data_IF_667777890694
#
_entry.id   IF_667777890694
#
_cell.length_a   1.000
_cell.length_b   1.000
_cell.length_c   1.000
_cell.angle_alpha   90.00
_cell.angle_beta   90.00
_cell.angle_gamma   90.00
#
_symmetry.space_group_name_H-M   'P 1'
#
loop_
_entity.id
_entity.type
_entity.pdbx_description
1 polymer ?
#
# COMPACT_ATOMS: atom_id res chain seq x y z
N UNK A 1 31.01 -1.11 33.10
CA UNK A 1 30.07 -2.08 33.27
C UNK A 1 28.64 -1.57 34.00
N UNK A 2 28.11 -2.38 32.59
CA UNK A 2 26.53 -2.61 32.73
C UNK A 2 25.98 -2.90 30.88
N UNK A 3 25.89 -4.60 30.75
CA UNK A 3 25.19 -5.01 29.94
C UNK A 3 23.79 -4.88 29.48
N UNK A 4 23.39 -3.60 28.59
CA UNK A 4 21.83 -3.52 28.60
C UNK A 4 21.98 -5.12 27.23
N UNK A 5 21.16 -5.86 27.82
CA UNK A 5 20.42 -7.22 26.37
C UNK A 5 19.79 -6.56 25.56
N UNK A 6 20.45 -6.60 24.23
CA UNK A 6 19.90 -6.76 23.19
C UNK A 6 18.01 -7.91 22.88
N UNK A 7 17.13 -7.13 23.23
CA UNK A 7 15.67 -8.75 22.80
C UNK A 7 15.40 -8.79 22.00
N UNK A 8 15.57 -9.78 21.72
CA UNK A 8 15.59 -10.27 20.10
C UNK A 8 13.26 -10.78 19.75
N UNK A 9 12.77 -9.91 19.61
CA UNK A 9 11.65 -10.29 19.30
C UNK A 9 11.25 -9.75 17.97
N UNK A 10 11.95 -10.25 17.15
CA UNK A 10 11.90 -9.44 15.63
C UNK A 10 11.16 -10.68 14.52
N UNK A 11 10.93 -12.16 15.51
CA UNK A 11 10.37 -13.32 14.24
C UNK A 11 9.01 -13.41 14.41
N UNK A 12 8.21 -12.92 15.41
CA UNK A 12 7.01 -13.42 15.53
C UNK A 12 5.79 -12.84 14.38
N UNK A 13 5.92 -11.80 13.75
CA UNK A 13 5.03 -11.24 12.85
C UNK A 13 4.82 -11.51 11.48
N UNK A 14 5.51 -12.44 10.56
CA UNK A 14 5.26 -12.77 9.43
C UNK A 14 4.30 -13.98 9.27
N UNK A 15 4.08 -15.06 10.55
CA UNK A 15 3.13 -16.08 10.95
C UNK A 15 1.94 -15.93 10.78
N UNK A 16 1.20 -14.54 11.12
CA UNK A 16 0.06 -14.12 11.38
C UNK A 16 -0.81 -14.38 9.92
N UNK A 17 -0.10 -13.87 8.62
CA UNK A 17 -0.74 -14.16 7.42
C UNK A 17 -0.93 -15.62 6.80
N UNK A 18 -0.06 -16.20 7.13
CA UNK A 18 -0.09 -17.61 6.87
C UNK A 18 -1.24 -18.55 7.57
N UNK A 19 -1.28 -18.07 8.79
CA UNK A 19 -2.14 -18.58 9.49
C UNK A 19 -3.77 -18.43 9.08
N UNK A 20 -3.98 -17.58 8.35
CA UNK A 20 -5.43 -17.43 8.40
C UNK A 20 -5.26 -18.27 6.56
N UNK A 21 -4.65 -18.14 6.16
CA UNK A 21 -4.57 -18.94 4.76
C UNK A 21 -4.64 -20.34 4.86
N UNK A 22 -4.20 -20.60 6.08
CA UNK A 22 -3.95 -22.15 6.27
C UNK A 22 -5.53 -23.18 7.21
N UNK A 23 -5.80 -21.70 7.88
CA UNK A 23 -7.27 -21.88 8.30
C UNK A 23 -8.06 -22.04 6.99
N UNK A 24 -8.49 -21.42 6.23
CA UNK A 24 -9.09 -21.39 4.98
C UNK A 24 -9.11 -22.77 3.83
N UNK A 25 -7.36 -22.71 4.00
CA UNK A 25 -6.94 -24.24 2.89
C UNK A 25 -7.87 -25.39 3.82
N UNK A 26 -7.78 -25.43 5.47
CA UNK A 26 -8.22 -26.03 6.20
C UNK A 26 -9.41 -26.47 6.29
N UNK A 27 -10.34 -25.50 6.52
CA UNK A 27 -11.82 -25.51 5.86
C UNK A 27 -12.17 -25.80 4.74
N UNK A 28 -11.30 -25.74 3.79
CA UNK A 28 -11.82 -26.33 2.04
C UNK A 28 -11.30 -27.81 2.07
N UNK A 29 -10.42 -28.47 2.70
CA UNK A 29 -10.23 -29.49 3.19
C UNK A 29 -11.40 -30.25 3.78
N UNK A 30 -12.00 -29.90 4.97
CA UNK A 30 -12.82 -30.63 5.69
C UNK A 30 -14.11 -30.44 5.06
N UNK A 31 -14.31 -29.39 4.23
CA UNK A 31 -15.36 -29.41 3.40
C UNK A 31 -15.88 -30.44 2.42
N UNK A 32 -14.48 -30.84 1.24
CA UNK A 32 -14.57 -31.67 0.57
C UNK A 32 -14.54 -33.00 1.13
N UNK A 33 -13.86 -32.95 2.21
CA UNK A 33 -14.50 -34.71 2.78
C UNK A 33 -15.37 -35.10 3.34
N UNK A 34 -16.46 -33.91 3.60
CA UNK A 34 -17.47 -33.74 4.40
C UNK A 34 -18.38 -34.56 2.54
N UNK A 35 -18.17 -33.77 1.57
CA UNK A 35 -18.72 -33.83 0.58
C UNK A 35 -18.31 -35.30 -0.21
N UNK A 36 -17.27 -35.66 0.18
CA UNK A 36 -17.22 -37.30 -0.28
C UNK A 36 -17.37 -38.22 0.05
N UNK A 37 -18.16 -38.15 1.97
CA UNK A 37 -18.89 -38.67 2.64
C UNK A 37 -19.98 -38.72 1.92
N UNK A 38 -20.73 -37.37 2.07
CA UNK A 38 -22.04 -37.22 1.53
C UNK A 38 -22.41 -38.27 -0.15
N UNK A 39 -21.38 -38.26 -0.56
CA UNK A 39 -21.52 -38.87 -2.25
C UNK A 39 -21.52 -40.27 -1.65
N UNK A 40 -20.67 -40.91 -0.71
CA UNK A 40 -20.56 -42.30 -0.62
C UNK A 40 -22.03 -43.25 0.18
N UNK A 41 -22.71 -42.13 0.77
CA UNK A 41 -23.86 -42.00 1.80
C UNK A 41 -25.23 -41.79 0.56
N UNK A 42 -25.33 -41.28 -0.76
CA UNK A 42 -26.56 -41.28 -1.50
C UNK A 42 -26.91 -42.14 -2.23
N UNK A 43 -26.94 -43.59 -1.41
CA UNK A 43 -28.21 -44.86 -2.01
C UNK A 43 -28.78 -45.13 -0.90
N UNK A 44 -30.38 -44.81 -2.10
CA UNK A 44 -31.70 -44.87 -1.18
C UNK A 44 -32.12 -46.09 -0.37
N UNK A 45 -32.49 -45.42 0.82
CA UNK A 45 -32.30 -46.66 2.11
C UNK A 45 -33.82 -47.17 2.00
N UNK A 46 -33.52 -48.62 2.08
CA UNK A 46 -34.38 -49.30 2.70
C UNK A 46 -34.05 -49.23 4.24
N UNK A 47 -35.31 -49.41 5.34
CA UNK A 47 -34.76 -49.94 6.75
C UNK A 47 -34.98 -51.22 6.97
N UNK A 48 -33.70 -51.08 7.26
CA UNK A 48 -33.12 -52.32 7.86
C UNK A 48 -32.46 -53.44 7.36
N UNK A 49 -31.43 -53.46 6.12
CA UNK A 49 -31.15 -54.16 5.20
C UNK A 49 -29.59 -54.10 6.08
N UNK A 50 -29.44 -55.07 5.89
CA UNK A 50 -27.84 -55.56 6.04
C UNK A 50 -27.22 -55.48 4.66
N UNK A 51 -26.29 -54.81 4.47
CA UNK A 51 -25.51 -54.93 3.14
C UNK A 51 -23.54 -55.38 3.04
N UNK A 52 -23.81 -56.80 2.42
CA UNK A 52 -21.98 -57.00 2.62
C UNK A 52 -21.19 -56.29 1.89
N UNK A 53 -20.20 -55.45 2.40
CA UNK A 53 -19.24 -55.15 1.62
C UNK A 53 -17.74 -55.71 2.02
N UNK A 54 -17.32 -56.14 0.86
CA UNK A 54 -16.12 -56.98 0.50
C UNK A 54 -16.08 -58.55 1.45
N UNK A 55 -17.70 -59.08 1.28
CA UNK A 55 -17.40 -60.80 1.27
C UNK A 55 -17.46 -61.01 2.90
N UNK A 56 -16.79 -60.06 3.81
CA UNK A 56 -17.06 -60.60 5.30
C UNK A 56 -17.83 -59.53 6.48
N UNK A 57 -17.70 -58.02 5.40
CA UNK A 57 -18.00 -57.36 6.23
C UNK A 57 -19.25 -57.11 6.33
N UNK A 58 -20.67 -57.23 7.33
CA UNK A 58 -21.79 -57.21 7.43
C UNK A 58 -21.80 -55.58 8.04
N UNK A 59 -22.51 -54.62 7.47
CA UNK A 59 -22.96 -53.21 7.73
C UNK A 59 -24.66 -53.16 8.08
N UNK A 60 -24.95 -52.70 9.31
CA UNK A 60 -25.90 -53.02 9.73
C UNK A 60 -26.70 -50.78 8.98
N UNK A 61 -27.43 -50.72 8.00
CA UNK A 61 -27.95 -49.94 7.90
C UNK A 61 -28.72 -48.62 8.99
N UNK A 62 -29.15 -49.44 9.61
CA UNK A 62 -29.45 -48.94 10.99
C UNK A 62 -28.63 -48.09 12.00
N UNK A 63 -27.27 -48.20 11.46
CA UNK A 63 -25.90 -47.30 12.16
C UNK A 63 -26.02 -46.41 11.92
N UNK A 64 -26.23 -46.40 10.68
CA UNK A 64 -26.26 -44.80 9.89
C UNK A 64 -26.84 -43.74 9.66
N UNK A 65 -26.25 -42.31 10.21
CA UNK A 65 -27.42 -40.83 9.70
C UNK A 65 -28.23 -40.99 8.52
N UNK A 66 -29.54 -40.97 8.17
CA UNK A 66 -30.18 -40.21 7.09
C UNK A 66 -29.28 -38.81 6.36
N UNK A 67 -29.28 -39.78 5.30
CA UNK A 67 -28.65 -38.19 4.09
C UNK A 67 -28.99 -36.52 4.69
N UNK A 68 -30.46 -36.52 5.37
CA UNK A 68 -30.87 -35.49 5.57
C UNK A 68 -30.15 -35.05 6.93
N UNK A 69 -30.29 -36.01 7.90
CA UNK A 69 -28.84 -36.00 9.72
C UNK A 69 -27.99 -35.83 9.23
N UNK A 70 -27.15 -35.88 8.16
CA UNK A 70 -25.58 -35.70 7.11
C UNK A 70 -25.58 -34.54 6.81
N UNK A 71 -26.51 -34.21 6.42
CA UNK A 71 -26.52 -32.48 5.53
C UNK A 71 -26.66 -31.53 6.81
N UNK A 72 -27.39 -32.03 7.97
CA UNK A 72 -27.83 -30.62 8.64
C UNK A 72 -26.81 -30.92 9.68
N UNK A 73 -25.72 -31.85 9.83
CA UNK A 73 -24.26 -32.11 10.48
C UNK A 73 -23.56 -30.94 10.29
N UNK A 74 -23.57 -31.30 8.41
CA UNK A 74 -21.99 -30.71 7.56
C UNK A 74 -22.61 -29.08 8.23
N UNK A 75 -24.03 -28.71 8.01
CA UNK A 75 -24.23 -27.32 7.61
C UNK A 75 -24.25 -26.58 9.71
N UNK A 76 -24.33 -27.06 10.15
CA UNK A 76 -24.42 -26.98 11.45
C UNK A 76 -22.74 -27.13 12.04
N UNK A 77 -22.07 -27.89 11.37
CA UNK A 77 -20.06 -27.66 11.68
C UNK A 77 -19.75 -26.54 10.56
N UNK A 78 -20.39 -26.30 9.89
CA UNK A 78 -19.69 -25.16 8.80
C UNK A 78 -20.50 -23.81 9.31
N UNK A 79 -21.18 -23.69 9.82
CA UNK A 79 -21.54 -22.68 10.84
C UNK A 79 -20.78 -22.17 11.83
N UNK A 80 -20.81 -23.22 12.83
CA UNK A 80 -19.80 -23.32 14.36
C UNK A 80 -18.49 -22.83 13.36
N UNK A 81 -18.07 -23.37 12.55
CA UNK A 81 -16.70 -23.31 12.20
C UNK A 81 -16.30 -21.80 11.61
N UNK A 82 -17.56 -21.12 10.37
CA UNK A 82 -17.63 -19.91 10.34
C UNK A 82 -17.76 -18.76 11.66
N UNK A 83 -18.64 -19.21 12.49
CA UNK A 83 -18.65 -18.46 13.44
C UNK A 83 -17.20 -18.02 14.43
N UNK A 84 -16.53 -19.73 14.76
CA UNK A 84 -15.31 -19.76 15.70
C UNK A 84 -14.26 -18.89 14.83
N UNK A 85 -13.99 -18.91 13.50
CA UNK A 85 -13.28 -18.49 12.98
C UNK A 85 -13.59 -16.71 12.24
N UNK A 86 -14.62 -16.07 12.52
CA UNK A 86 -15.26 -14.76 12.51
C UNK A 86 -14.66 -14.40 13.72
N UNK A 87 -15.00 -14.78 15.25
CA UNK A 87 -14.37 -14.28 16.51
C UNK A 87 -13.26 -14.25 16.70
N UNK A 88 -12.26 -15.46 16.13
CA UNK A 88 -11.39 -15.36 16.17
C UNK A 88 -10.31 -14.27 15.33
N UNK A 89 -11.05 -13.89 14.09
CA UNK A 89 -10.25 -13.20 13.40
C UNK A 89 -10.65 -11.67 13.84
N UNK A 90 -11.97 -11.34 14.66
CA UNK A 90 -12.38 -10.10 15.33
C UNK A 90 -11.19 -9.97 16.46
N UNK A 91 -11.24 -10.50 17.39
CA UNK A 91 -10.34 -10.67 18.26
C UNK A 91 -8.91 -10.01 17.91
N UNK A 92 -8.02 -11.11 16.92
CA UNK A 92 -7.03 -10.79 16.67
C UNK A 92 -6.95 -9.01 16.15
N UNK A 93 -7.97 -8.92 15.06
CA UNK A 93 -8.18 -7.51 14.80
C UNK A 93 -8.02 -6.53 15.76
N UNK A 94 -9.01 -6.70 16.86
CA UNK A 94 -8.90 -5.77 17.96
C UNK A 94 -7.82 -5.87 18.99
N UNK A 95 -7.18 -6.76 19.27
CA UNK A 95 -5.55 -6.94 19.76
C UNK A 95 -4.87 -6.00 18.52
N UNK A 96 -4.77 -6.71 17.82
CA UNK A 96 -3.68 -5.59 16.72
C UNK A 96 -4.43 -3.78 16.87
N UNK A 97 -5.22 -3.53 16.69
CA UNK A 97 -5.68 -2.29 16.89
C UNK A 97 -5.10 -1.63 18.20
N UNK A 98 -5.58 -2.57 19.56
CA UNK A 98 -4.72 -2.10 20.71
C UNK A 98 -3.37 -1.56 20.97
N UNK A 99 -2.51 -2.29 20.25
CA UNK A 99 -1.18 -2.35 19.87
C UNK A 99 -0.50 -1.07 18.88
N UNK A 100 -1.09 -1.01 18.29
CA UNK A 100 -1.25 0.36 17.28
C UNK A 100 -1.46 1.67 18.27
N UNK A 101 -2.35 1.69 18.37
CA UNK A 101 -3.02 2.87 19.21
C UNK A 101 -2.19 3.09 20.38
N UNK A 102 -1.89 1.88 21.49
CA UNK A 102 -0.80 1.98 22.51
C UNK A 102 0.53 2.57 21.79
N UNK A 103 1.06 2.33 20.61
CA UNK A 103 2.00 2.77 20.11
C UNK A 103 1.98 4.33 19.60
N UNK A 104 0.94 4.81 19.72
CA UNK A 104 0.79 6.12 19.06
C UNK A 104 0.23 6.47 17.40
N UNK A 105 0.35 5.12 16.91
CA UNK A 105 -0.46 5.41 15.52
C UNK A 105 -1.40 5.40 15.25
N UNK A 106 -1.25 6.77 13.97
CA UNK A 106 -3.03 7.32 13.53
C UNK A 106 -3.54 6.10 12.80
N UNK A 107 -5.25 6.34 13.07
CA UNK A 107 -5.92 5.55 12.24
C UNK A 107 -5.88 5.19 10.44
N UNK A 108 -5.18 6.41 9.92
CA UNK A 108 -5.12 6.26 8.96
C UNK A 108 -3.70 5.15 8.63
N UNK A 109 -2.39 5.20 9.11
CA UNK A 109 -1.06 4.53 9.13
C UNK A 109 -1.82 3.07 9.38
N UNK A 110 -2.59 2.76 10.38
CA UNK A 110 -2.93 1.72 11.02
C UNK A 110 -4.15 1.13 9.47
N UNK A 111 -4.92 1.94 8.61
CA UNK A 111 -5.43 1.15 7.69
C UNK A 111 -4.85 0.77 6.96
N UNK A 112 -4.09 1.62 6.54
CA UNK A 112 -2.82 1.09 5.24
C UNK A 112 -2.17 -0.23 5.67
N UNK A 113 -1.85 -0.16 7.00
CA UNK A 113 -1.51 -1.38 6.60
C UNK A 113 -2.32 -2.95 6.84
N UNK A 114 -3.41 -2.50 8.13
CA UNK A 114 -4.35 -3.60 7.36
C UNK A 114 -5.10 -4.00 5.95
N UNK A 115 -5.22 -3.00 5.22
CA UNK A 115 -5.33 -2.98 3.71
C UNK A 115 -4.74 -2.43 2.50
N UNK A 116 -3.28 -3.39 2.66
CA UNK A 116 -2.49 -2.94 1.95
C UNK A 116 -2.64 -2.57 0.21
N UNK A 117 -3.65 -3.21 -0.72
CA UNK A 117 -4.24 -3.45 -1.38
C UNK A 117 -5.10 -2.07 -1.76
N UNK A 118 -5.26 -1.36 -1.04
CA UNK A 118 -5.99 0.05 -1.10
C UNK A 118 -5.07 0.85 -0.84
N UNK A 119 -5.18 2.28 -2.27
CA UNK A 119 -4.77 3.54 -1.33
C UNK A 119 -5.53 4.44 -0.51
N UNK A 120 -5.52 4.38 0.31
CA UNK A 120 -5.97 4.84 1.56
C UNK A 120 -6.16 6.36 2.27
N UNK A 121 -6.63 7.72 1.63
CA UNK A 121 -6.56 9.00 2.10
C UNK A 121 -7.45 9.63 2.91
N UNK A 122 -7.56 10.35 3.70
CA UNK A 122 -8.92 10.70 4.59
C UNK A 122 -8.84 12.68 3.75
N UNK A 123 -9.67 12.93 3.52
CA UNK A 123 -10.42 14.11 2.77
C UNK A 123 -11.43 14.63 3.84
N UNK A 124 -12.21 15.70 3.23
CA UNK A 124 -13.20 16.46 4.05
C UNK A 124 -14.71 15.21 4.46
N UNK A 125 -14.71 14.33 3.40
CA UNK A 125 -15.76 13.64 3.73
C UNK A 125 -15.00 12.29 4.59
N UNK A 126 -14.56 11.85 5.25
CA UNK A 126 -13.08 11.01 5.34
C UNK A 126 -12.65 10.17 5.33
N UNK A 127 -12.69 8.83 4.96
CA UNK A 127 -11.41 8.27 4.19
C UNK A 127 -12.62 7.40 3.11
N UNK A 128 -11.32 7.28 1.95
CA UNK A 128 -11.61 7.19 0.98
C UNK A 128 -10.40 5.99 0.53
N UNK A 129 -11.02 4.55 0.14
CA UNK A 129 -10.53 3.63 -0.30
C UNK A 129 -10.21 3.60 -1.98
N UNK A 130 -9.50 3.56 -2.46
CA UNK A 130 -8.95 2.97 -3.91
C UNK A 130 -8.23 1.97 -3.92
N UNK A 131 -8.77 1.32 -5.00
CA UNK A 131 -7.81 -0.17 -5.16
C UNK A 131 -6.83 0.26 -5.91
N UNK A 132 -5.37 -0.50 -5.33
CA UNK A 132 -4.38 -0.45 -6.43
C UNK A 132 -4.31 -1.29 -7.42
N UNK A 133 -4.73 -1.33 -8.34
CA UNK A 133 -4.46 -2.32 -9.67
C UNK A 133 -3.29 -2.25 -9.43
N UNK A 134 -2.95 -4.00 -9.56
CA UNK A 134 -1.43 -4.35 -10.46
C UNK A 134 -0.61 -3.23 -10.44
N UNK A 135 -0.05 -2.39 -9.53
CA UNK A 135 0.46 -1.49 -9.80
C UNK A 135 2.02 -2.18 -8.58
N UNK A 136 3.58 -1.94 -9.48
CA UNK A 136 4.54 -2.73 -9.09
C UNK A 136 4.79 -2.11 -7.57
N UNK A 137 4.72 -2.33 -6.35
CA UNK A 137 5.38 -1.42 -4.64
C UNK A 137 6.72 -1.69 -5.34
N UNK A 138 6.75 -0.47 -4.56
CA UNK A 138 8.67 -0.86 -4.27
C UNK A 138 9.01 -1.68 -3.22
N UNK A 139 10.13 -2.38 -2.98
CA UNK A 139 10.48 -3.31 -1.87
C UNK A 139 11.06 -2.72 -0.73
N UNK A 140 10.70 -1.02 -0.25
CA UNK A 140 11.90 -0.57 0.99
C UNK A 140 10.61 -0.87 1.77
N UNK A 141 11.50 -1.28 2.54
CA UNK A 141 10.26 -1.57 4.16
C UNK A 141 10.75 -0.11 5.19
N UNK A 142 9.30 0.48 5.91
CA UNK A 142 9.70 1.67 6.61
C UNK A 142 10.64 1.58 7.70
N UNK A 143 11.03 0.21 8.17
CA UNK A 143 12.11 0.04 9.76
C UNK A 143 13.41 0.26 8.67
N UNK A 144 13.78 0.49 7.46
CA UNK A 144 15.31 0.71 6.98
C UNK A 144 15.55 1.96 6.08
N UNK A 145 14.17 2.85 7.52
CA UNK A 145 14.54 4.60 7.24
C UNK A 145 14.16 4.71 8.76
N UNK A 146 15.14 6.07 8.77
CA UNK A 146 15.09 6.95 10.59
C UNK A 146 15.68 8.14 10.19
N UNK A 147 14.79 9.20 10.99
CA UNK A 147 15.17 10.35 10.78
C UNK A 147 16.36 10.88 11.80
N UNK A 148 17.73 11.16 11.19
CA UNK A 148 18.77 12.14 11.95
C UNK A 148 18.40 13.22 12.21
N UNK A 149 17.88 13.28 13.38
CA UNK A 149 17.16 14.76 14.31
C UNK A 149 18.36 15.97 13.93
N UNK A 150 19.96 15.42 14.19
CA UNK A 150 20.92 16.76 14.07
C UNK A 150 21.05 16.96 12.77
N UNK A 151 21.42 15.86 11.99
CA UNK A 151 21.24 16.48 10.41
C UNK A 151 20.14 17.13 9.70
N UNK A 152 18.97 16.79 10.17
CA UNK A 152 17.44 17.12 10.00
C UNK A 152 17.10 16.15 8.26
N UNK A 153 18.18 14.90 8.54
CA UNK A 153 17.78 14.12 7.36
C UNK A 153 17.18 12.54 7.69
N UNK A 154 16.67 11.86 6.03
CA UNK A 154 15.98 11.11 6.35
C UNK A 154 17.19 9.89 5.79
N UNK A 155 17.64 9.04 6.56
CA UNK A 155 18.55 7.99 6.58
C UNK A 155 18.01 6.61 6.22
N UNK A 156 18.93 5.91 5.11
CA UNK A 156 18.51 4.74 4.98
C UNK A 156 19.25 3.75 5.12
N UNK A 157 19.28 2.25 5.78
CA UNK A 157 19.57 1.19 6.24
C UNK A 157 19.59 0.11 5.58
N UNK A 158 18.70 -0.10 4.85
CA UNK A 158 18.26 -1.35 4.24
C UNK A 158 19.48 -2.07 3.60
N UNK A 159 18.81 -2.17 1.59
CA UNK A 159 19.58 -2.85 0.50
C UNK A 159 21.16 -2.08 0.72
N UNK A 160 22.09 -2.54 0.92
CA UNK A 160 23.41 -1.77 0.57
C UNK A 160 23.79 -1.81 -0.53
N UNK A 161 22.98 -2.55 -1.67
CA UNK A 161 22.97 -2.21 -3.15
C UNK A 161 22.54 -1.03 -3.85
N UNK A 162 21.83 -0.45 -2.95
CA UNK A 162 20.85 0.94 -2.88
C UNK A 162 21.19 2.19 -2.78
N UNK A 163 21.87 2.91 -3.86
CA UNK A 163 22.50 4.32 -3.61
C UNK A 163 21.62 4.92 -3.02
N UNK A 164 21.87 5.95 -2.47
CA UNK A 164 21.03 6.83 -1.76
C UNK A 164 21.39 8.33 -2.19
N UNK A 165 20.88 9.20 -2.61
CA UNK A 165 21.48 10.87 -3.39
C UNK A 165 20.58 11.86 -2.49
N UNK A 166 21.56 12.67 -2.39
CA UNK A 166 20.43 14.23 -1.53
C UNK A 166 19.98 14.55 -2.48
N UNK A 167 18.64 14.77 -2.52
CA UNK A 167 17.86 15.54 -3.89
C UNK A 167 17.25 16.64 -2.96
N UNK A 168 17.09 17.77 -3.77
CA UNK A 168 15.74 18.51 -3.41
C UNK A 168 15.25 19.26 -3.98
N UNK A 169 13.66 19.55 -4.21
CA UNK A 169 13.14 20.50 -5.11
C UNK A 169 13.45 21.94 -4.64
N UNK A 170 13.24 22.75 -5.51
CA UNK A 170 13.15 24.22 -5.40
C UNK A 170 12.42 24.76 -6.45
N UNK A 171 11.45 26.35 -6.01
CA UNK A 171 10.79 27.08 -7.25
C UNK A 171 10.58 28.82 -6.09
N UNK A 172 10.55 29.21 -6.91
CA UNK A 172 10.18 30.88 -6.55
C UNK A 172 10.39 30.92 -5.10
N UNK A 173 10.02 30.29 -4.48
CA UNK A 173 9.57 30.17 -3.06
C UNK A 173 10.94 30.27 -2.18
N UNK A 174 11.98 29.40 -2.84
CA UNK A 174 13.37 29.37 -1.93
C UNK A 174 14.27 30.69 -2.48
N UNK A 175 13.40 32.08 -3.49
CA UNK A 175 14.13 32.60 -4.07
C UNK A 175 15.25 32.71 -4.48
N UNK A 176 16.68 33.68 -4.90
CA UNK A 176 17.96 33.81 -4.93
C UNK A 176 19.29 32.52 -3.76
N UNK A 177 19.38 30.99 -5.00
CA UNK A 177 20.08 30.27 -4.23
C UNK A 177 21.70 30.32 -4.36
N UNK A 178 22.08 30.18 -3.42
CA UNK A 178 23.75 30.17 -3.62
C UNK A 178 24.10 28.44 -3.70
N UNK A 179 23.74 28.55 -4.89
CA UNK A 179 23.96 26.63 -5.45
C UNK A 179 25.70 26.25 -4.86
N UNK A 180 27.00 26.86 -4.88
CA UNK A 180 27.84 26.51 -4.77
C UNK A 180 27.72 26.26 -3.47
N UNK A 181 27.12 26.58 -1.97
CA UNK A 181 26.80 25.92 -0.68
C UNK A 181 26.23 24.88 -1.14
N UNK A 182 24.48 25.11 -1.81
CA UNK A 182 24.10 23.91 -1.92
C UNK A 182 24.81 22.87 -2.36
N UNK A 183 25.60 22.57 -3.33
CA UNK A 183 27.09 21.76 -3.89
C UNK A 183 27.64 21.28 -2.47
N UNK A 184 28.14 22.35 -1.87
CA UNK A 184 29.03 21.69 -0.61
C UNK A 184 28.51 21.11 0.52
N UNK A 185 27.14 21.22 0.49
CA UNK A 185 26.09 20.84 1.66
C UNK A 185 25.89 19.37 0.44
N UNK A 186 26.46 18.53 -0.49
CA UNK A 186 26.19 17.66 -0.36
C UNK A 186 24.92 16.86 -1.76
N UNK A 187 24.33 18.28 -2.27
CA UNK A 187 23.41 17.67 -2.89
C UNK A 187 23.44 17.26 -4.08
N UNK A 188 23.03 16.38 -4.30
CA UNK A 188 23.46 15.51 -5.84
C UNK A 188 22.47 16.14 -6.92
N UNK A 189 21.38 16.09 -6.77
CA UNK A 189 20.11 16.41 -7.54
C UNK A 189 19.57 17.53 -7.36
N UNK A 190 18.45 18.00 -7.78
CA UNK A 190 17.53 18.86 -8.11
C UNK A 190 16.30 18.90 -8.98
N UNK A 191 15.40 19.16 -8.62
CA UNK A 191 14.05 19.26 -9.49
C UNK A 191 13.47 20.82 -9.31
N UNK A 192 13.57 21.39 -10.66
CA UNK A 192 13.24 22.77 -10.62
C UNK A 192 12.09 23.13 -11.01
N UNK A 193 11.19 23.79 -10.39
CA UNK A 193 9.90 23.81 -11.00
C UNK A 193 10.41 24.51 -12.35
N UNK A 194 9.14 24.14 -13.61
CA UNK A 194 8.89 25.13 -14.86
C UNK A 194 7.93 26.03 -14.67
N UNK A 195 6.54 25.76 -14.19
CA UNK A 195 5.97 26.86 -13.70
C UNK A 195 4.39 26.18 -13.16
N UNK A 196 3.43 26.71 -12.94
CA UNK A 196 1.95 26.81 -12.67
C UNK A 196 1.11 26.80 -13.32
N UNK A 197 0.33 25.49 -13.35
CA UNK A 197 -1.42 26.27 -13.48
C UNK A 197 -1.76 27.41 -12.07
N UNK A 198 -2.70 28.56 -12.64
CA UNK A 198 -2.57 29.21 -12.02
C UNK A 198 -4.40 28.12 -11.55
N UNK A 199 -4.13 28.34 -10.05
CA UNK A 199 -5.43 27.71 -9.64
C UNK A 199 -7.20 28.22 -9.84
N UNK A 200 -7.29 29.80 -9.13
CA UNK A 200 -7.91 30.13 -10.05
C UNK A 200 -8.46 30.45 -11.50
N UNK A 201 -7.34 30.60 -12.20
CA UNK A 201 -7.13 31.23 -13.30
C UNK A 201 -6.93 30.27 -14.28
N UNK A 202 -7.28 29.13 -14.42
CA UNK A 202 -6.35 28.50 -15.57
C UNK A 202 -5.36 29.15 -16.31
N UNK A 203 -4.13 29.96 -15.84
CA UNK A 203 -3.43 30.23 -16.98
C UNK A 203 -2.37 29.68 -17.05
N UNK A 204 -1.12 29.14 -17.53
CA UNK A 204 0.28 28.47 -17.57
C UNK A 204 1.23 29.60 -16.99
N UNK A 205 1.99 29.79 -15.67
CA UNK A 205 2.28 30.92 -15.39
C UNK A 205 4.17 30.11 -15.30
N UNK A 206 5.04 30.86 -16.13
CA UNK A 206 6.31 30.24 -15.86
C UNK A 206 6.75 30.92 -14.08
N UNK A 207 7.84 29.90 -13.34
CA UNK A 207 8.75 29.94 -12.37
C UNK A 207 9.57 31.28 -12.67
N UNK A 208 9.72 32.11 -12.01
CA UNK A 208 10.10 33.44 -11.92
C UNK A 208 11.93 32.87 -11.98
N UNK A 209 12.15 32.27 -11.30
CA UNK A 209 13.58 31.79 -11.18
C UNK A 209 14.39 30.33 -11.51
N UNK A 210 13.15 30.18 -12.48
CA UNK A 210 13.36 28.82 -13.61
C UNK A 210 14.80 28.97 -13.78
N UNK A 211 15.00 29.77 -14.76
CA UNK A 211 16.13 30.18 -15.72
C UNK A 211 17.39 30.42 -15.06
N UNK A 212 17.11 31.56 -13.72
CA UNK A 212 18.24 31.04 -13.29
C UNK A 212 18.73 29.94 -12.35
N UNK A 213 17.71 29.36 -12.14
CA UNK A 213 18.01 28.17 -11.01
C UNK A 213 18.65 27.07 -12.10
N UNK A 214 18.52 26.35 -13.33
CA UNK A 214 18.82 25.47 -14.19
C UNK A 214 20.19 25.94 -14.44
N UNK A 215 20.64 27.15 -15.06
CA UNK A 215 21.46 27.38 -15.74
C UNK A 215 22.83 27.54 -14.20
N UNK A 216 22.13 27.88 -13.17
CA UNK A 216 23.11 27.75 -12.27
C UNK A 216 23.54 26.21 -11.51
N UNK A 217 22.27 25.74 -11.35
CA UNK A 217 22.85 24.18 -10.82
C UNK A 217 23.69 23.57 -11.60
N UNK A 218 23.57 23.67 -13.43
CA UNK A 218 24.35 23.14 -14.55
C UNK A 218 25.83 23.48 -14.26
N UNK A 219 26.18 25.10 -13.86
CA UNK A 219 27.78 25.76 -13.75
C UNK A 219 28.07 25.11 -12.32
N UNK A 220 27.26 24.40 -10.98
CA UNK A 220 27.34 23.97 -9.97
C UNK A 220 27.65 22.23 -9.99
N UNK A 221 27.60 21.82 -11.16
CA UNK A 221 27.64 20.47 -11.54
C UNK A 221 26.78 19.76 -10.73
N UNK A 222 25.14 19.84 -10.29
CA UNK A 222 24.13 19.50 -9.78
C UNK A 222 23.14 18.70 -11.27
N UNK A 223 23.08 17.35 -10.88
CA UNK A 223 22.15 16.97 -12.00
C UNK A 223 20.83 17.68 -11.62
N UNK A 224 19.99 17.76 -12.67
CA UNK A 224 18.45 18.59 -12.74
C UNK A 224 17.54 18.26 -13.49
N UNK A 225 16.32 17.77 -12.92
CA UNK A 225 15.21 17.61 -13.38
C UNK A 225 14.06 18.73 -13.33
N UNK A 226 12.98 18.54 -13.40
CA UNK A 226 12.10 19.81 -13.39
C UNK A 226 10.62 19.03 -13.13
N UNK A 227 9.82 19.95 -12.43
CA UNK A 227 8.27 19.73 -12.23
C UNK A 227 7.72 20.68 -12.91
N UNK A 228 6.05 20.14 -12.85
CA UNK A 228 5.14 21.04 -13.41
C UNK A 228 4.04 21.15 -12.16
N UNK A 229 3.62 22.32 -11.35
CA UNK A 229 2.84 22.16 -10.58
C UNK A 229 1.50 22.30 -11.40
N UNK A 230 0.25 21.11 -11.31
CA UNK A 230 -0.63 21.25 -12.33
C UNK A 230 -2.23 21.38 -11.70
N UNK A 231 -3.03 21.99 -12.44
CA UNK A 231 -4.01 22.46 -11.94
C UNK A 231 -4.97 22.06 -13.04
N UNK A 232 -4.82 20.94 -13.88
CA UNK A 232 -5.57 20.84 -15.06
C UNK A 232 -6.47 19.91 -14.71
N UNK A 233 -7.85 20.26 -15.35
CA UNK A 233 -9.02 19.69 -14.91
C UNK A 233 -9.83 19.10 -15.81
N UNK A 234 -8.90 18.89 -16.79
CA UNK A 234 -9.40 18.09 -18.25
C UNK A 234 -7.95 18.05 -19.24
N UNK A 235 -8.06 16.58 -20.06
CA UNK A 235 -7.16 16.42 -20.98
C UNK A 235 -6.59 17.22 -21.85
N UNK A 236 -7.36 18.68 -22.08
CA UNK A 236 -6.71 19.44 -22.95
C UNK A 236 -6.17 20.46 -22.48
N UNK A 237 -6.00 20.63 -21.35
CA UNK A 237 -4.98 21.38 -20.33
C UNK A 237 -3.83 20.94 -20.07
N UNK A 238 -3.84 19.32 -19.54
CA UNK A 238 -3.11 18.67 -19.09
C UNK A 238 -1.91 18.78 -20.36
N UNK A 239 -2.33 18.46 -21.46
CA UNK A 239 -1.85 18.64 -22.78
C UNK A 239 -1.19 20.16 -23.00
N UNK A 240 -1.49 21.17 -22.41
CA UNK A 240 -0.87 22.06 -22.73
C UNK A 240 -0.08 22.30 -21.51
N UNK A 241 -0.43 21.96 -20.52
CA UNK A 241 1.43 21.96 -19.83
C UNK A 241 2.23 21.01 -20.45
N UNK A 242 1.99 20.06 -20.97
CA UNK A 242 3.15 19.25 -20.88
C UNK A 242 3.59 20.26 -22.34
N UNK A 243 3.37 20.53 -23.25
CA UNK A 243 3.77 21.55 -24.35
C UNK A 243 4.34 22.68 -23.24
N UNK A 244 3.82 23.45 -22.37
CA UNK A 244 4.50 24.32 -21.96
C UNK A 244 5.97 24.20 -21.17
N UNK A 245 5.76 22.77 -20.58
CA UNK A 245 6.80 22.51 -19.98
C UNK A 245 7.96 22.16 -21.07
N UNK A 246 7.94 21.50 -22.29
CA UNK A 246 8.43 20.98 -23.25
C UNK A 246 9.08 22.01 -24.00
N UNK A 247 8.69 23.12 -24.43
CA UNK A 247 8.92 24.80 -25.22
C UNK A 247 10.20 25.21 -23.87
N UNK A 248 9.97 25.02 -22.79
CA UNK A 248 10.76 25.55 -21.94
C UNK A 248 12.02 25.14 -21.33
N UNK A 249 12.05 23.71 -21.54
CA UNK A 249 13.05 22.87 -21.63
C UNK A 249 13.86 22.66 -22.75
N UNK A 250 13.46 22.53 -23.92
CA UNK A 250 14.13 21.80 -25.20
C UNK A 250 15.88 22.71 -25.47
N UNK A 251 16.08 23.70 -24.71
CA UNK A 251 17.30 24.03 -25.21
C UNK A 251 18.02 23.91 -23.57
N UNK A 252 17.82 23.05 -22.75
CA UNK A 252 18.62 22.61 -21.61
C UNK A 252 18.68 20.93 -21.78
N UNK A 253 19.82 20.48 -21.05
CA UNK A 253 20.09 19.44 -20.74
C UNK A 253 19.30 19.13 -19.55
N UNK A 254 18.32 18.00 -19.51
CA UNK A 254 17.90 17.07 -18.24
C UNK A 254 18.18 16.09 -18.28
N UNK A 255 18.71 15.83 -17.22
CA UNK A 255 19.25 14.52 -16.82
C UNK A 255 18.46 13.78 -15.71
N UNK A 256 17.33 14.23 -15.42
CA UNK A 256 16.25 13.68 -14.28
C UNK A 256 14.98 13.75 -15.24
N UNK A 257 14.01 12.98 -14.83
CA UNK A 257 12.27 12.56 -15.32
C UNK A 257 11.48 14.06 -15.14
N UNK A 258 10.85 14.61 -15.88
CA UNK A 258 9.94 15.70 -15.73
C UNK A 258 8.71 15.06 -14.88
N UNK A 259 8.58 15.99 -13.90
CA UNK A 259 7.84 15.12 -12.44
C UNK A 259 6.20 16.35 -12.52
N UNK A 260 5.41 15.43 -13.00
CA UNK A 260 3.98 16.20 -12.40
C UNK A 260 3.67 16.46 -11.10
N UNK A 261 3.64 17.28 -10.97
CA UNK A 261 3.23 17.44 -9.11
C UNK A 261 1.69 18.03 -8.81
N UNK A 262 0.99 17.11 -8.44
CA UNK A 262 -0.61 17.14 -8.45
C UNK A 262 -1.21 17.31 -6.67
N UNK A 263 -1.33 18.25 -6.64
CA UNK A 263 -1.92 18.69 -5.37
C UNK A 263 -3.59 18.47 -5.15
N UNK A 264 -4.25 18.05 -3.79
CA UNK A 264 -5.57 18.56 -3.85
C UNK A 264 -4.94 20.17 -2.93
N UNK A 265 -6.12 20.98 -3.02
CA UNK A 265 -5.76 22.56 -2.36
C UNK A 265 -6.82 22.21 -1.67
N UNK A 266 -7.27 21.51 -0.45
CA UNK A 266 -8.24 21.55 0.44
C UNK A 266 -8.73 22.88 0.90
N UNK A 267 -10.19 22.97 0.49
CA UNK A 267 -10.66 24.08 1.05
C UNK A 267 -10.91 24.89 -0.03
N UNK A 268 -10.52 24.87 -1.12
CA UNK A 268 -11.21 26.31 -2.18
C UNK A 268 -12.37 25.85 -3.41
N UNK A 269 -13.14 26.24 -3.66
CA UNK A 269 -14.06 25.86 -4.27
C UNK A 269 -12.77 26.47 -6.11
N UNK A 270 -13.00 25.98 -6.96
CA UNK A 270 -12.06 25.83 -7.87
C UNK A 270 -12.55 24.51 -9.00
N UNK A 271 -11.16 24.81 -9.66
CA UNK A 271 -10.87 23.85 -10.43
C UNK A 271 -10.52 22.27 -10.55
N UNK A 272 -10.83 22.21 -8.95
CA UNK A 272 -10.14 20.54 -9.03
C UNK A 272 -11.39 20.02 -8.51
N UNK A 273 -12.74 20.61 -8.93
CA UNK A 273 -13.93 19.87 -8.88
C UNK A 273 -14.30 19.26 -10.22
N UNK A 274 -13.64 18.74 -11.07
CA UNK A 274 -13.80 18.52 -12.30
C UNK A 274 -13.75 16.59 -12.35
#
# INVERSE_FOLDING_TARGET
MENTVCNDGKNKKAAGGIKIYAAIITLCFVSAATLLVYMLIDKEKKEGETIAVDGDTIINTADYISAAQAAELVENEHELAYAKGYDKSRAELLDMIKDRMSGGDTTLSMLRELFPQYLIHNDTNGFVFGEILALPKNSFKKGDFWMDTEAGELKYTGDKDIAIHKTIDVSKFQGKIDWDKVKADGVEYVFIRVGIRGYGSGALVEDEYFKENIEETKKAGIKTGVYMFSEAINEEEAREEARFVLERIKDYDIELPVVLDIEDIAGEEGRNEA
#
